data_IF_590387924292
#
_entry.id   IF_590387924292
#
_cell.length_a   1.000
_cell.length_b   1.000
_cell.length_c   1.000
_cell.angle_alpha   90.00
_cell.angle_beta   90.00
_cell.angle_gamma   90.00
#
_symmetry.space_group_name_H-M   'P 1'
#
loop_
_entity.id
_entity.type
_entity.pdbx_description
1 polymer ?
#
# COMPACT_ATOMS: atom_id res chain seq x y z
N UNK A 1 7.99 -53.08 -91.85
CA UNK A 1 9.37 -52.88 -91.99
C UNK A 1 9.84 -51.27 -91.26
N UNK A 2 10.91 -51.51 -90.62
CA UNK A 2 11.44 -50.38 -89.60
C UNK A 2 11.33 -49.21 -90.24
N UNK A 3 11.58 -48.17 -89.59
CA UNK A 3 12.16 -47.16 -89.62
C UNK A 3 12.43 -46.59 -88.15
N UNK A 4 13.75 -46.57 -87.46
CA UNK A 4 14.33 -46.33 -86.56
C UNK A 4 14.91 -44.84 -86.82
N UNK A 5 13.60 -43.84 -86.61
CA UNK A 5 14.98 -42.59 -86.99
C UNK A 5 15.82 -42.20 -85.80
N UNK A 6 17.28 -42.50 -85.88
CA UNK A 6 18.07 -41.96 -85.21
C UNK A 6 18.00 -40.70 -84.16
N UNK A 7 18.19 -40.46 -83.09
CA UNK A 7 18.06 -39.23 -82.69
C UNK A 7 19.65 -38.98 -82.50
N UNK A 8 20.04 -37.83 -83.25
CA UNK A 8 21.00 -37.37 -83.52
C UNK A 8 21.88 -36.79 -81.86
N UNK A 9 22.77 -37.58 -81.29
CA UNK A 9 22.88 -36.82 -80.01
C UNK A 9 23.95 -35.75 -80.75
N UNK A 10 23.52 -34.41 -80.32
CA UNK A 10 24.92 -33.52 -81.00
C UNK A 10 25.84 -33.46 -79.68
N UNK A 11 27.09 -33.97 -80.45
CA UNK A 11 28.48 -33.66 -79.84
C UNK A 11 28.97 -32.84 -79.70
N UNK A 12 28.95 -31.31 -78.65
CA UNK A 12 29.75 -30.55 -78.64
C UNK A 12 31.20 -31.07 -78.97
N UNK A 13 32.32 -29.70 -79.60
CA UNK A 13 33.17 -30.33 -79.89
C UNK A 13 34.29 -29.60 -78.52
N UNK A 14 34.56 -30.51 -77.83
CA UNK A 14 35.83 -29.45 -76.79
C UNK A 14 36.35 -28.52 -76.90
N UNK A 15 35.83 -27.04 -76.12
CA UNK A 15 36.00 -26.13 -76.80
C UNK A 15 37.51 -25.99 -76.31
N UNK A 16 38.56 -25.21 -77.32
CA UNK A 16 40.18 -25.54 -77.31
C UNK A 16 40.61 -24.66 -76.29
N UNK A 17 39.79 -24.01 -75.24
CA UNK A 17 39.98 -23.21 -74.31
C UNK A 17 39.44 -23.45 -72.70
N UNK A 18 39.98 -23.94 -72.16
CA UNK A 18 39.31 -24.28 -70.80
C UNK A 18 39.03 -22.73 -69.80
N UNK A 19 38.16 -22.41 -70.19
CA UNK A 19 38.04 -20.99 -69.39
C UNK A 19 38.36 -21.73 -67.83
N UNK A 20 39.22 -21.22 -66.92
CA UNK A 20 39.58 -21.57 -65.87
C UNK A 20 38.92 -20.19 -65.15
N UNK A 21 38.31 -20.52 -64.04
CA UNK A 21 37.84 -19.42 -63.35
C UNK A 21 39.03 -18.73 -62.75
N UNK A 22 39.22 -17.78 -62.46
CA UNK A 22 40.52 -16.91 -61.51
C UNK A 22 40.70 -17.62 -60.51
N UNK A 23 41.77 -18.22 -60.19
CA UNK A 23 41.72 -18.80 -58.57
C UNK A 23 41.51 -17.77 -57.00
N UNK A 24 41.26 -16.42 -57.99
CA UNK A 24 41.00 -15.34 -56.88
C UNK A 24 39.75 -14.57 -57.07
N UNK A 25 39.01 -15.55 -57.70
CA UNK A 25 37.82 -14.82 -58.08
C UNK A 25 36.63 -14.92 -56.80
N UNK A 26 36.73 -16.29 -56.36
CA UNK A 26 36.35 -16.00 -54.96
C UNK A 26 36.61 -15.55 -54.14
N UNK A 27 37.60 -14.94 -53.99
CA UNK A 27 38.10 -13.72 -52.51
C UNK A 27 37.38 -12.32 -53.42
N UNK A 28 37.77 -12.38 -54.61
CA UNK A 28 37.77 -10.47 -54.99
C UNK A 28 35.74 -10.76 -55.07
N UNK A 29 35.06 -11.39 -55.38
CA UNK A 29 33.53 -11.19 -55.14
C UNK A 29 33.47 -11.67 -53.92
N UNK A 30 34.03 -11.98 -52.77
CA UNK A 30 33.25 -12.24 -51.40
C UNK A 30 33.92 -10.97 -50.84
N UNK A 31 35.12 -10.15 -51.32
CA UNK A 31 35.16 -8.56 -50.63
C UNK A 31 34.25 -7.68 -50.89
N UNK A 32 33.49 -8.24 -51.80
CA UNK A 32 32.88 -6.82 -52.39
C UNK A 32 31.41 -6.97 -51.52
N UNK A 33 30.80 -8.39 -51.40
CA UNK A 33 29.96 -8.91 -50.83
C UNK A 33 29.87 -8.59 -49.17
N UNK A 34 31.18 -8.92 -48.62
CA UNK A 34 31.38 -8.14 -47.30
C UNK A 34 31.26 -6.91 -47.01
N UNK A 35 32.30 -6.03 -48.04
CA UNK A 35 31.67 -4.36 -47.89
C UNK A 35 30.40 -4.17 -48.21
N UNK A 36 29.74 -5.02 -48.70
CA UNK A 36 28.40 -4.11 -48.98
C UNK A 36 27.75 -4.53 -47.30
N UNK A 37 27.46 -5.88 -46.62
CA UNK A 37 27.43 -5.92 -45.43
C UNK A 37 27.98 -4.79 -44.47
N UNK A 38 29.06 -4.22 -44.39
CA UNK A 38 29.79 -3.44 -43.75
C UNK A 38 29.17 -2.12 -43.81
N UNK A 39 28.27 -1.58 -44.99
CA UNK A 39 28.12 -0.49 -45.34
C UNK A 39 25.78 -0.98 -45.26
N UNK A 40 25.53 -1.75 -45.59
CA UNK A 40 24.50 -2.10 -44.99
C UNK A 40 24.38 -1.76 -43.07
N UNK A 41 25.05 -2.67 -42.31
CA UNK A 41 25.12 -2.30 -41.81
C UNK A 41 25.29 -0.51 -40.89
N UNK A 42 26.30 0.01 -41.38
CA UNK A 42 26.79 1.33 -41.25
C UNK A 42 25.52 2.07 -41.71
N UNK A 43 24.38 1.57 -42.17
CA UNK A 43 23.38 2.83 -42.87
C UNK A 43 23.89 3.14 -43.81
N UNK A 44 24.73 2.91 -44.32
CA UNK A 44 25.01 3.60 -46.04
C UNK A 44 24.40 2.55 -47.52
N UNK A 45 23.22 2.52 -46.99
CA UNK A 45 23.22 1.46 -48.51
C UNK A 45 22.80 2.01 -49.87
N UNK A 46 22.71 3.19 -49.60
CA UNK A 46 22.22 4.24 -51.15
C UNK A 46 23.25 3.76 -52.03
N UNK A 47 24.23 3.63 -52.09
CA UNK A 47 25.42 3.33 -52.78
C UNK A 47 25.51 1.69 -53.79
N UNK A 48 24.61 0.97 -53.01
CA UNK A 48 24.98 -0.42 -52.98
C UNK A 48 23.45 -0.80 -54.35
N UNK A 49 24.08 -1.74 -55.28
CA UNK A 49 22.96 -2.31 -56.34
C UNK A 49 22.77 -3.64 -56.13
N UNK A 50 21.26 -4.16 -55.42
CA UNK A 50 20.93 -5.56 -54.84
C UNK A 50 21.23 -6.28 -56.12
N UNK A 51 20.82 -6.10 -57.66
CA UNK A 51 20.67 -7.08 -58.73
C UNK A 51 22.47 -7.01 -58.80
N UNK A 52 22.92 -6.33 -58.76
CA UNK A 52 24.56 -6.75 -58.61
C UNK A 52 25.13 -7.58 -57.70
N UNK A 53 25.04 -7.17 -56.26
CA UNK A 53 25.38 -8.37 -55.03
C UNK A 53 24.66 -9.07 -55.52
N UNK A 54 23.08 -9.53 -55.32
CA UNK A 54 22.15 -10.98 -55.69
C UNK A 54 23.46 -11.60 -56.74
N UNK A 55 23.96 -11.07 -58.21
CA UNK A 55 24.24 -11.97 -59.39
C UNK A 55 25.78 -12.60 -58.77
N UNK A 56 26.68 -11.17 -58.07
CA UNK A 56 27.60 -12.03 -57.26
C UNK A 56 27.66 -13.06 -56.38
N UNK A 57 26.81 -12.99 -55.36
CA UNK A 57 26.79 -14.35 -54.77
C UNK A 57 26.16 -15.35 -55.80
N UNK A 58 25.43 -15.38 -56.86
CA UNK A 58 24.71 -16.65 -57.21
C UNK A 58 25.69 -17.28 -58.08
N UNK A 59 26.66 -16.21 -58.70
CA UNK A 59 27.92 -16.85 -59.63
C UNK A 59 28.95 -17.52 -58.33
N UNK A 60 29.07 -16.61 -57.54
CA UNK A 60 29.60 -17.49 -56.32
C UNK A 60 29.28 -19.21 -55.90
N UNK A 61 27.73 -19.38 -56.05
CA UNK A 61 27.26 -20.83 -55.49
C UNK A 61 27.39 -21.25 -57.14
N UNK A 62 27.31 -21.36 -57.96
CA UNK A 62 27.59 -21.37 -59.35
C UNK A 62 28.69 -22.02 -59.71
N UNK A 63 29.43 -21.66 -59.54
CA UNK A 63 31.04 -21.72 -59.57
C UNK A 63 31.65 -22.66 -58.26
N UNK A 64 30.55 -23.21 -57.64
CA UNK A 64 30.95 -23.94 -56.58
C UNK A 64 31.83 -23.40 -55.13
N UNK A 65 31.40 -21.79 -55.29
CA UNK A 65 32.24 -21.56 -53.58
C UNK A 65 31.18 -21.38 -52.64
N UNK A 66 30.20 -22.03 -53.03
CA UNK A 66 28.96 -21.83 -51.67
C UNK A 66 29.04 -21.75 -49.99
N UNK A 67 30.06 -23.09 -50.07
CA UNK A 67 30.75 -22.98 -48.63
C UNK A 67 31.84 -21.86 -48.22
N UNK A 68 32.40 -20.80 -48.99
CA UNK A 68 33.33 -19.95 -48.83
C UNK A 68 32.30 -18.74 -48.67
N UNK A 69 31.35 -18.55 -49.36
CA UNK A 69 29.85 -17.80 -49.06
C UNK A 69 29.15 -17.93 -47.74
N UNK A 70 28.91 -19.06 -47.10
CA UNK A 70 28.27 -19.25 -46.06
C UNK A 70 29.39 -18.95 -44.97
N UNK A 71 30.64 -19.57 -45.23
CA UNK A 71 31.22 -19.24 -43.78
C UNK A 71 32.10 -18.09 -43.74
N UNK A 72 32.12 -17.05 -45.02
CA UNK A 72 32.12 -15.85 -45.12
C UNK A 72 30.89 -14.80 -44.27
N UNK A 73 30.19 -15.19 -45.04
CA UNK A 73 28.90 -14.83 -44.06
C UNK A 73 28.71 -14.85 -42.46
N UNK A 74 29.00 -16.17 -41.93
CA UNK A 74 28.56 -16.10 -40.72
C UNK A 74 29.48 -15.29 -40.13
N UNK A 75 30.75 -15.41 -40.57
CA UNK A 75 31.72 -14.73 -39.65
C UNK A 75 31.87 -13.22 -39.43
N UNK A 76 31.23 -12.30 -40.75
CA UNK A 76 31.32 -11.04 -40.54
C UNK A 76 30.17 -10.53 -40.03
N UNK A 77 28.90 -11.71 -39.68
CA UNK A 77 27.81 -11.03 -39.00
C UNK A 77 28.04 -11.10 -37.51
N UNK A 78 29.30 -12.17 -37.61
CA UNK A 78 29.35 -12.77 -35.76
C UNK A 78 30.44 -11.76 -35.23
N UNK A 79 31.21 -11.10 -36.26
CA UNK A 79 32.13 -9.88 -35.94
C UNK A 79 31.13 -8.38 -35.75
N UNK A 80 30.51 -8.01 -36.33
CA UNK A 80 29.19 -7.25 -36.27
C UNK A 80 28.68 -7.40 -34.87
N UNK A 81 27.97 -8.47 -34.81
CA UNK A 81 27.24 -8.91 -33.17
C UNK A 81 27.85 -9.08 -32.17
N UNK A 82 29.62 -9.27 -32.33
CA UNK A 82 30.31 -8.95 -30.76
C UNK A 82 31.02 -7.58 -30.86
N UNK A 83 30.91 -6.77 -31.93
CA UNK A 83 31.32 -5.52 -31.74
C UNK A 83 30.37 -4.70 -30.79
N UNK A 84 28.71 -5.14 -31.65
CA UNK A 84 27.87 -5.01 -30.34
C UNK A 84 27.78 -5.28 -29.02
N UNK A 85 28.20 -6.24 -29.11
CA UNK A 85 28.18 -7.24 -27.57
C UNK A 85 29.27 -6.20 -26.59
N UNK A 86 30.79 -5.65 -27.21
CA UNK A 86 31.72 -4.58 -26.55
C UNK A 86 30.99 -3.83 -26.37
N UNK A 87 30.00 -3.07 -27.07
CA UNK A 87 29.58 -1.92 -27.25
C UNK A 87 28.51 -2.12 -25.81
N UNK A 88 27.89 -2.97 -26.23
CA UNK A 88 26.35 -2.76 -24.59
C UNK A 88 27.34 -3.25 -23.39
N UNK A 89 28.65 -4.33 -22.92
CA UNK A 89 29.29 -4.50 -22.11
C UNK A 89 29.78 -3.13 -21.26
N UNK A 90 30.56 -2.41 -22.28
CA UNK A 90 31.50 -1.30 -21.76
C UNK A 90 29.88 -0.41 -21.41
N UNK A 91 29.07 -0.11 -22.06
CA UNK A 91 27.71 0.96 -21.38
C UNK A 91 27.47 -0.07 -20.24
N UNK A 92 27.53 -0.88 -19.51
CA UNK A 92 26.61 -1.49 -18.69
C UNK A 92 27.83 -1.36 -17.03
N UNK A 93 28.60 -0.63 -17.16
CA UNK A 93 30.05 -0.81 -16.22
C UNK A 93 29.76 0.66 -15.37
N UNK A 94 29.08 1.55 -16.03
CA UNK A 94 29.21 3.20 -15.11
C UNK A 94 27.89 3.70 -14.80
N UNK A 95 27.73 4.05 -13.41
CA UNK A 95 26.24 3.77 -12.97
C UNK A 95 25.53 5.57 -13.28
N UNK A 96 26.72 6.32 -14.13
CA UNK A 96 26.09 7.40 -15.01
C UNK A 96 25.26 7.31 -16.54
N UNK A 97 25.52 6.24 -17.25
CA UNK A 97 25.09 6.61 -18.28
C UNK A 97 24.00 5.58 -18.66
N UNK A 98 22.58 6.58 -18.15
CA UNK A 98 21.58 6.31 -18.42
C UNK A 98 20.86 6.58 -19.94
N UNK A 99 20.95 5.54 -20.63
CA UNK A 99 20.25 5.55 -21.71
C UNK A 99 20.74 6.26 -23.32
N UNK A 100 22.07 6.60 -23.12
CA UNK A 100 21.98 7.35 -24.54
C UNK A 100 22.95 6.90 -25.55
N UNK A 101 23.46 5.23 -25.26
CA UNK A 101 24.67 4.61 -26.26
C UNK A 101 23.96 3.49 -27.36
N UNK A 102 22.83 3.07 -26.91
CA UNK A 102 22.55 1.86 -27.02
C UNK A 102 21.70 1.92 -28.25
N UNK A 103 22.08 2.00 -29.74
CA UNK A 103 21.13 2.06 -30.96
C UNK A 103 19.60 0.89 -30.65
N UNK A 104 18.41 1.57 -30.26
CA UNK A 104 17.27 0.94 -30.31
C UNK A 104 16.78 0.11 -31.55
N UNK A 105 16.83 1.20 -32.57
CA UNK A 105 16.81 0.71 -33.53
C UNK A 105 17.44 -0.59 -34.17
N UNK A 106 18.69 -0.71 -34.02
CA UNK A 106 19.51 -1.97 -34.32
C UNK A 106 18.98 -3.30 -33.63
N UNK A 107 19.27 -2.77 -32.13
CA UNK A 107 18.72 -3.74 -31.29
C UNK A 107 17.23 -4.52 -31.84
N UNK A 108 16.57 -3.60 -31.78
CA UNK A 108 15.22 -4.26 -32.16
C UNK A 108 15.02 -5.22 -33.67
N UNK A 109 16.12 -4.80 -34.70
CA UNK A 109 16.76 -5.47 -35.35
C UNK A 109 16.84 -6.97 -35.16
N UNK A 110 17.87 -6.66 -34.85
CA UNK A 110 18.66 -8.07 -34.11
C UNK A 110 17.61 -8.87 -33.10
N UNK A 111 16.97 -8.27 -32.27
CA UNK A 111 16.04 -9.71 -31.62
C UNK A 111 14.97 -9.96 -32.49
N UNK A 112 14.46 -8.98 -33.58
CA UNK A 112 13.98 -9.19 -34.76
C UNK A 112 14.34 -10.71 -35.50
N UNK A 113 15.61 -10.48 -36.15
CA UNK A 113 16.14 -11.84 -36.72
C UNK A 113 16.34 -12.73 -35.99
N UNK A 114 16.64 -12.57 -34.13
CA UNK A 114 16.92 -13.92 -33.79
C UNK A 114 15.16 -14.77 -33.53
N UNK A 115 14.40 -13.84 -33.36
CA UNK A 115 13.19 -14.08 -33.09
C UNK A 115 12.85 -15.10 -34.96
N UNK A 116 12.97 -14.67 -36.00
CA UNK A 116 12.86 -15.01 -37.01
C UNK A 116 13.84 -16.12 -37.68
N UNK A 117 14.53 -15.93 -36.88
CA UNK A 117 15.49 -17.61 -37.29
C UNK A 117 15.27 -18.62 -36.44
N UNK A 118 14.24 -18.59 -35.18
CA UNK A 118 13.02 -19.33 -34.56
C UNK A 118 13.11 -19.36 -33.44
N UNK A 119 12.13 -19.40 -32.67
CA UNK A 119 11.89 -19.17 -31.19
C UNK A 119 12.87 -19.46 -29.85
N UNK A 120 13.68 -20.88 -30.65
CA UNK A 120 14.21 -21.44 -29.45
C UNK A 120 15.78 -20.68 -30.26
N UNK A 121 16.17 -20.33 -30.91
CA UNK A 121 17.33 -19.05 -30.96
C UNK A 121 17.60 -17.94 -30.05
N UNK A 122 16.09 -17.36 -30.30
CA UNK A 122 16.25 -16.13 -29.16
C UNK A 122 16.04 -16.82 -27.56
N UNK A 123 15.31 -18.29 -27.63
CA UNK A 123 15.26 -18.50 -25.83
C UNK A 123 16.84 -18.79 -25.78
N UNK A 124 17.29 -19.76 -26.36
CA UNK A 124 18.43 -20.67 -25.47
C UNK A 124 19.64 -19.81 -25.48
N UNK A 125 19.68 -18.92 -27.29
CA UNK A 125 21.13 -18.53 -27.58
C UNK A 125 21.16 -16.74 -27.06
N UNK A 126 20.09 -16.63 -26.58
CA UNK A 126 19.80 -14.61 -25.87
C UNK A 126 19.46 -14.37 -24.90
N UNK A 127 17.85 -15.20 -24.66
CA UNK A 127 17.02 -14.83 -23.86
C UNK A 127 17.37 -15.41 -21.99
N UNK A 128 18.10 -16.67 -22.70
CA UNK A 128 18.75 -17.20 -21.15
C UNK A 128 20.14 -16.77 -20.34
N UNK A 129 21.05 -16.59 -21.60
CA UNK A 129 22.35 -15.55 -21.19
C UNK A 129 21.35 -14.28 -20.47
N UNK A 130 21.09 -13.57 -20.95
CA UNK A 130 20.76 -12.48 -20.83
C UNK A 130 19.70 -12.40 -19.28
N UNK A 131 18.88 -12.91 -18.96
CA UNK A 131 18.30 -12.97 -17.78
C UNK A 131 19.65 -13.60 -16.63
N UNK A 132 20.27 -14.29 -17.04
CA UNK A 132 21.60 -14.81 -16.19
C UNK A 132 22.35 -13.33 -15.41
N UNK A 133 22.69 -12.83 -16.81
CA UNK A 133 23.78 -11.66 -16.46
C UNK A 133 22.75 -10.60 -16.34
N UNK A 134 21.39 -10.01 -16.06
CA UNK A 134 20.77 -9.46 -15.21
C UNK A 134 20.32 -9.70 -13.77
N UNK A 135 20.65 -10.88 -13.68
CA UNK A 135 20.25 -11.53 -12.18
C UNK A 135 21.28 -11.02 -11.34
N UNK A 136 22.75 -11.47 -12.04
CA UNK A 136 24.27 -10.78 -11.70
C UNK A 136 24.52 -9.82 -10.87
N UNK A 137 23.95 -9.04 -12.43
CA UNK A 137 24.28 -7.40 -12.12
C UNK A 137 23.08 -6.61 -10.83
N UNK A 138 21.76 -7.13 -11.16
CA UNK A 138 21.02 -6.91 -10.06
C UNK A 138 21.31 -7.55 -8.36
N UNK A 139 21.82 -8.72 -8.57
CA UNK A 139 22.34 -8.78 -7.48
C UNK A 139 23.57 -8.40 -6.85
N UNK A 140 24.20 -8.11 -7.81
CA UNK A 140 25.49 -6.74 -7.27
C UNK A 140 25.12 -5.53 -6.58
N UNK A 141 23.93 -5.10 -7.33
CA UNK A 141 23.64 -3.48 -7.44
C UNK A 141 22.75 -3.31 -6.38
N UNK A 142 22.46 -4.16 -6.20
CA UNK A 142 21.01 -4.54 -4.59
C UNK A 142 21.58 -4.17 -3.33
N UNK A 143 23.26 -5.48 -3.08
CA UNK A 143 23.89 -5.19 -2.04
C UNK A 143 24.35 -4.04 -1.82
N UNK A 144 25.20 -3.48 -3.07
CA UNK A 144 25.78 -2.20 -3.04
C UNK A 144 24.57 -1.27 -2.12
N UNK A 145 23.27 -0.75 -2.80
CA UNK A 145 21.98 -0.15 -2.44
C UNK A 145 21.98 -0.30 -1.08
N UNK A 146 22.25 -1.33 -0.49
CA UNK A 146 21.80 -1.37 1.10
C UNK A 146 23.03 -0.70 1.47
N UNK A 147 23.99 -1.09 1.16
CA UNK A 147 25.53 -0.54 2.22
C UNK A 147 25.25 0.98 1.97
N UNK A 148 24.69 1.57 1.29
CA UNK A 148 25.24 2.97 1.23
C UNK A 148 23.93 3.92 1.17
N UNK A 149 22.92 3.18 1.26
CA UNK A 149 21.00 3.75 0.84
C UNK A 149 20.49 3.62 2.36
N UNK A 150 19.71 4.67 2.56
CA UNK A 150 18.40 4.60 3.84
C UNK A 150 17.33 3.61 2.77
N UNK A 151 15.92 2.99 3.17
CA UNK A 151 15.59 2.05 2.93
C UNK A 151 14.71 2.58 2.07
N UNK A 152 13.98 4.44 2.10
CA UNK A 152 13.24 4.72 1.10
C UNK A 152 13.68 5.19 -0.19
N UNK A 153 14.99 5.27 0.26
CA UNK A 153 16.00 5.62 -1.42
C UNK A 153 16.18 4.15 -1.84
N UNK A 154 16.84 3.19 -1.20
CA UNK A 154 16.63 1.61 -1.78
C UNK A 154 15.08 1.66 -2.90
N UNK A 155 14.25 1.54 -1.65
CA UNK A 155 12.73 1.05 -2.62
C UNK A 155 12.34 2.52 -3.77
N UNK A 156 13.30 3.46 -4.07
CA UNK A 156 12.85 4.69 -5.27
C UNK A 156 14.17 3.96 -6.12
N UNK A 157 14.60 3.46 -6.28
CA UNK A 157 15.90 2.94 -6.83
C UNK A 157 15.37 1.65 -7.29
N UNK A 158 14.83 0.69 -6.79
CA UNK A 158 14.31 -0.93 -6.99
C UNK A 158 13.19 -0.55 -8.13
N UNK A 159 12.06 0.80 -7.40
CA UNK A 159 10.92 1.27 -8.52
C UNK A 159 11.17 1.62 -10.04
N UNK A 160 12.61 2.36 -9.95
CA UNK A 160 12.89 2.88 -11.20
C UNK A 160 13.26 1.77 -11.80
N UNK A 161 14.31 0.84 -11.61
CA UNK A 161 14.80 -0.69 -12.40
C UNK A 161 13.70 -1.18 -12.65
N UNK A 162 12.41 -1.38 -12.01
CA UNK A 162 11.59 -2.48 -12.68
C UNK A 162 10.96 -1.37 -13.95
N UNK A 163 10.72 -0.09 -13.72
CA UNK A 163 10.28 0.77 -14.78
C UNK A 163 11.41 0.69 -16.18
N UNK A 164 12.27 0.97 -15.63
CA UNK A 164 13.48 0.86 -16.81
C UNK A 164 13.28 -0.77 -17.37
N UNK A 165 13.28 -1.86 -17.20
CA UNK A 165 12.74 -3.12 -17.69
C UNK A 165 11.55 -3.32 -18.46
N UNK A 166 10.69 -2.54 -18.12
CA UNK A 166 9.72 -2.18 -18.57
C UNK A 166 9.37 -1.48 -19.75
N UNK A 167 10.45 -0.77 -20.00
CA UNK A 167 10.47 0.22 -21.04
C UNK A 167 11.34 -0.78 -21.78
N UNK A 168 12.61 -1.06 -21.44
CA UNK A 168 13.24 -2.04 -22.13
C UNK A 168 12.68 -2.74 -23.28
N UNK A 169 11.98 -3.95 -22.54
CA UNK A 169 11.06 -4.67 -22.96
C UNK A 169 10.15 -4.25 -24.00
N UNK A 170 9.61 -3.07 -23.83
CA UNK A 170 8.51 -2.40 -24.76
C UNK A 170 9.45 -1.78 -26.03
N UNK A 171 10.31 -1.70 -26.12
CA UNK A 171 11.64 -0.92 -26.76
C UNK A 171 11.93 -1.97 -27.78
N UNK A 172 12.68 -2.91 -27.74
CA UNK A 172 13.11 -4.15 -28.43
C UNK A 172 13.31 -5.16 -27.56
N UNK A 173 12.51 -5.78 -26.70
CA UNK A 173 12.75 -6.73 -26.73
C UNK A 173 11.54 -8.05 -26.74
N UNK A 174 11.50 -9.24 -26.94
CA UNK A 174 10.13 -10.03 -26.45
C UNK A 174 9.28 -9.60 -25.64
N UNK A 175 7.69 -9.56 -26.08
CA UNK A 175 7.09 -9.21 -25.01
C UNK A 175 6.79 -10.80 -24.14
N UNK A 176 7.34 -11.40 -24.53
CA UNK A 176 7.42 -12.85 -23.63
C UNK A 176 8.65 -13.01 -22.90
N UNK A 177 9.45 -12.36 -22.67
CA UNK A 177 10.19 -12.04 -22.20
C UNK A 177 10.24 -10.69 -20.53
N UNK A 178 9.05 -10.49 -20.94
CA UNK A 178 8.52 -9.22 -19.69
C UNK A 178 8.69 -9.71 -18.33
N UNK A 179 7.89 -10.78 -18.49
CA UNK A 179 7.47 -11.33 -17.03
C UNK A 179 8.85 -11.89 -16.85
N UNK A 180 9.14 -13.00 -17.28
CA UNK A 180 10.63 -13.43 -17.21
C UNK A 180 11.74 -12.53 -16.36
N UNK A 181 12.09 -11.01 -16.75
CA UNK A 181 12.98 -10.25 -16.97
C UNK A 181 12.70 -9.47 -15.35
N UNK A 182 11.45 -8.77 -15.45
CA UNK A 182 10.50 -8.90 -14.17
C UNK A 182 10.71 -9.40 -12.75
N UNK A 183 10.34 -10.69 -12.90
CA UNK A 183 10.41 -11.71 -11.76
C UNK A 183 11.81 -11.78 -11.31
N UNK A 184 13.41 -11.74 -12.45
CA UNK A 184 14.59 -11.88 -11.90
C UNK A 184 14.84 -10.72 -10.43
N UNK A 185 14.25 -9.44 -11.53
CA UNK A 185 14.29 -7.80 -10.48
C UNK A 185 13.40 -7.93 -9.18
N UNK A 186 12.79 -8.57 -9.23
CA UNK A 186 11.64 -8.55 -7.85
C UNK A 186 12.30 -9.49 -7.44
N UNK A 187 13.00 -10.79 -7.63
CA UNK A 187 13.54 -11.38 -6.94
C UNK A 187 14.67 -10.98 -6.07
N UNK A 188 15.78 -10.58 -6.66
CA UNK A 188 17.10 -9.78 -6.54
C UNK A 188 17.23 -8.74 -5.69
N UNK A 189 16.23 -7.56 -6.29
CA UNK A 189 15.92 -6.50 -5.62
C UNK A 189 14.76 -6.47 -4.22
N UNK A 190 14.33 -7.75 -4.56
CA UNK A 190 13.06 -7.27 -3.43
C UNK A 190 13.13 -8.62 -2.33
N UNK A 191 12.43 -9.61 -3.29
CA UNK A 191 12.36 -11.00 -2.47
C UNK A 191 13.70 -11.33 -1.55
N UNK A 192 14.80 -11.17 -1.63
CA UNK A 192 15.91 -11.69 -1.32
C UNK A 192 16.46 -10.31 -0.09
N UNK A 193 15.93 -9.24 -0.03
CA UNK A 193 16.55 -8.51 0.72
C UNK A 193 15.07 -7.53 1.34
N UNK A 194 13.86 -8.72 1.80
CA UNK A 194 12.61 -8.15 2.29
C UNK A 194 12.89 -7.59 3.73
N UNK A 195 13.17 -8.60 4.19
CA UNK A 195 13.54 -8.80 5.67
C UNK A 195 14.63 -7.72 6.13
N UNK A 196 15.20 -7.62 5.22
CA UNK A 196 16.69 -6.92 5.70
C UNK A 196 15.99 -5.08 5.69
N UNK A 197 15.72 -5.03 4.41
CA UNK A 197 14.62 -3.56 4.45
C UNK A 197 14.00 -3.41 5.08
N UNK A 198 12.80 -4.22 5.48
CA UNK A 198 12.05 -3.86 6.84
C UNK A 198 12.26 -3.75 8.28
N UNK A 199 13.80 -4.54 8.55
CA UNK A 199 14.11 -4.33 10.17
C UNK A 199 15.30 -3.12 9.99
N UNK A 200 15.87 -2.10 8.72
CA UNK A 200 16.71 -2.13 8.26
C UNK A 200 17.00 -0.47 9.58
N UNK A 201 18.28 -0.48 10.22
CA UNK A 201 18.20 0.22 11.36
C UNK A 201 18.30 1.70 10.72
N UNK A 202 17.00 2.74 11.56
CA UNK A 202 17.09 4.19 11.50
C UNK A 202 16.73 4.34 10.22
N UNK A 203 16.04 3.40 9.28
CA UNK A 203 15.60 3.77 7.94
C UNK A 203 14.30 2.91 7.77
N UNK A 204 14.43 1.62 8.04
CA UNK A 204 13.36 0.75 7.80
C UNK A 204 11.67 0.91 8.39
N UNK A 205 11.06 0.01 7.97
CA UNK A 205 9.59 0.38 7.96
C UNK A 205 9.00 0.82 9.55
N UNK A 206 9.16 0.53 10.56
CA UNK A 206 8.83 1.18 11.86
C UNK A 206 9.46 2.55 12.03
N UNK A 207 10.41 3.04 11.51
CA UNK A 207 10.82 4.51 11.35
C UNK A 207 10.16 5.27 10.42
N UNK A 208 9.96 4.41 9.20
CA UNK A 208 9.27 5.29 8.30
C UNK A 208 7.10 5.75 8.81
N UNK A 209 6.99 4.07 9.95
CA UNK A 209 5.41 4.49 10.70
C UNK A 209 5.79 5.74 11.59
N UNK A 210 7.06 5.70 12.58
CA UNK A 210 7.07 6.86 13.34
C UNK A 210 7.44 8.40 12.57
N UNK A 211 8.09 8.41 11.78
CA UNK A 211 8.53 9.86 11.11
C UNK A 211 7.01 10.10 9.88
N UNK A 212 5.82 9.06 9.42
CA UNK A 212 4.66 9.38 8.85
C UNK A 212 5.12 9.68 7.16
N UNK A 213 6.18 9.37 6.98
CA UNK A 213 6.74 8.40 5.52
C UNK A 213 5.78 7.80 5.04
N UNK A 214 4.83 8.37 4.66
CA UNK A 214 3.14 7.89 4.03
C UNK A 214 3.73 7.25 2.31
N UNK A 215 4.46 8.33 1.49
CA UNK A 215 4.96 7.69 0.44
C UNK A 215 5.57 6.68 -0.28
N UNK A 216 7.30 6.64 1.00
CA UNK A 216 7.66 5.38 1.26
C UNK A 216 6.94 4.21 1.62
N UNK A 217 6.06 4.44 2.62
CA UNK A 217 5.20 3.07 2.95
C UNK A 217 4.16 2.57 1.78
N UNK A 218 4.02 3.79 1.29
CA UNK A 218 3.37 3.01 -0.25
C UNK A 218 4.01 2.57 -1.42
N UNK A 219 5.04 2.96 -1.42
CA UNK A 219 5.95 2.60 -2.50
C UNK A 219 6.45 0.99 -1.56
N UNK A 220 7.00 0.81 -0.42
CA UNK A 220 7.17 -0.73 0.51
C UNK A 220 5.83 -1.32 -0.04
N UNK A 221 4.84 -1.31 -0.01
CA UNK A 221 3.49 -1.96 0.05
C UNK A 221 3.10 -2.00 -1.82
N UNK A 222 3.94 -1.71 -2.54
CA UNK A 222 3.45 -1.25 -3.92
C UNK A 222 4.54 -2.53 -4.62
N UNK A 223 5.69 -2.63 -3.76
CA UNK A 223 7.39 -3.36 -4.45
C UNK A 223 6.67 -4.61 -3.86
N UNK A 224 6.32 -4.81 -2.42
CA UNK A 224 5.83 -6.18 -1.86
C UNK A 224 5.01 -6.88 -1.85
N UNK A 225 3.79 -6.17 -2.29
CA UNK A 225 2.72 -7.10 -3.45
C UNK A 225 3.55 -7.73 -4.60
N UNK A 226 4.33 -8.09 -5.01
CA UNK A 226 4.78 -8.30 -5.75
C UNK A 226 5.72 -9.76 -5.64
N UNK A 227 5.97 -9.90 -4.64
CA UNK A 227 6.58 -10.93 -4.13
C UNK A 227 5.53 -11.85 -2.62
N UNK A 228 6.23 -13.00 -3.01
CA UNK A 228 5.56 -13.93 -1.46
C UNK A 228 6.01 -13.63 -0.17
N UNK A 229 4.71 -13.53 0.24
CA UNK A 229 4.82 -13.23 1.77
C UNK A 229 5.35 -11.97 2.25
N UNK A 230 5.62 -10.92 0.77
CA UNK A 230 5.85 -9.45 0.91
C UNK A 230 4.37 -8.98 1.96
N UNK A 231 3.78 -8.78 2.16
CA UNK A 231 2.42 -8.23 2.44
C UNK A 231 1.86 -8.77 3.78
N UNK A 232 2.47 -10.41 3.97
CA UNK A 232 2.26 -10.57 5.23
C UNK A 232 3.70 -10.08 6.18
N UNK A 233 4.51 -9.71 5.78
CA UNK A 233 5.89 -9.64 6.41
C UNK A 233 5.75 -8.10 6.36
N UNK A 234 5.14 -7.35 6.30
CA UNK A 234 4.69 -5.58 6.63
C UNK A 234 3.94 -5.59 7.60
N UNK A 235 2.47 -6.45 7.06
CA UNK A 235 1.94 -6.23 8.39
C UNK A 235 1.80 -7.22 9.64
N UNK A 236 2.51 -8.27 9.45
CA UNK A 236 3.22 -8.50 11.19
C UNK A 236 4.13 -6.99 11.24
N UNK A 237 4.94 -7.36 11.10
CA UNK A 237 5.92 -6.13 11.68
C UNK A 237 5.08 -4.50 11.86
N UNK A 238 3.82 -4.56 11.51
CA UNK A 238 2.79 -3.01 11.94
C UNK A 238 2.13 -3.81 13.03
N UNK A 239 1.94 -4.92 12.91
CA UNK A 239 0.73 -5.39 13.87
C UNK A 239 1.44 -5.34 15.77
N UNK A 240 2.99 -5.60 15.28
CA UNK A 240 3.98 -6.38 16.45
C UNK A 240 4.53 -4.62 16.87
N UNK A 241 4.87 -3.53 15.97
CA UNK A 241 4.78 -1.92 16.09
C UNK A 241 3.46 -1.43 16.83
N UNK A 242 2.35 -1.55 16.36
CA UNK A 242 0.82 -0.92 16.93
C UNK A 242 0.63 -1.56 18.21
N UNK A 243 1.02 -3.27 18.59
CA UNK A 243 1.03 -3.27 19.35
C UNK A 243 1.87 -2.90 20.78
N UNK A 244 3.09 -2.89 20.44
CA UNK A 244 4.05 -2.47 21.28
C UNK A 244 3.83 -1.00 21.64
N UNK A 245 3.69 -0.08 20.95
CA UNK A 245 3.23 1.40 20.69
C UNK A 245 2.04 1.98 22.03
N UNK A 246 0.98 0.60 21.55
CA UNK A 246 -0.14 1.08 21.62
C UNK A 246 -0.25 0.55 23.64
N UNK A 247 0.41 -0.62 23.83
CA UNK A 247 0.90 -1.09 25.37
C UNK A 247 1.26 -0.21 26.59
N UNK A 248 2.34 0.56 25.52
CA UNK A 248 3.43 1.54 26.31
C UNK A 248 2.24 2.57 26.84
N UNK A 249 1.55 3.23 25.20
CA UNK A 249 0.59 4.41 26.01
C UNK A 249 -0.71 3.73 26.68
N UNK A 250 -1.12 2.76 26.89
CA UNK A 250 -1.95 2.16 28.03
C UNK A 250 -1.57 2.18 29.73
N UNK A 251 -0.49 1.77 29.59
CA UNK A 251 0.92 1.27 30.88
C UNK A 251 1.11 2.52 31.40
N UNK A 252 1.33 3.40 30.75
CA UNK A 252 2.31 4.83 30.99
C UNK A 252 1.56 5.35 32.14
N UNK A 253 2.61 4.87 33.30
CA UNK A 253 1.66 6.04 34.60
C UNK A 253 1.21 7.35 34.20
N UNK A 254 2.26 8.31 33.43
CA UNK A 254 2.32 9.76 33.65
C UNK A 254 0.86 9.93 32.87
N UNK A 255 0.53 9.87 31.69
CA UNK A 255 -1.12 8.81 31.06
C UNK A 255 -2.45 8.53 32.25
N UNK A 256 -2.11 7.55 32.61
CA UNK A 256 -2.95 7.32 33.45
C UNK A 256 -3.00 8.08 34.26
N UNK A 257 -2.87 10.16 34.54
CA UNK A 257 -3.04 10.40 35.80
C UNK A 257 -4.12 11.57 34.77
N UNK A 258 -4.00 11.41 33.40
CA UNK A 258 -5.53 12.21 32.80
C UNK A 258 -6.09 11.75 31.55
N UNK A 259 -7.41 10.82 32.19
CA UNK A 259 -8.41 10.28 31.56
C UNK A 259 -8.85 10.35 30.24
N UNK A 260 -8.96 11.96 30.16
CA UNK A 260 -9.14 12.78 28.54
C UNK A 260 -8.02 12.63 27.83
N UNK A 261 -6.89 12.85 27.97
CA UNK A 261 -5.45 12.67 27.75
C UNK A 261 -5.31 11.64 27.39
N UNK A 262 -5.44 9.90 27.71
CA UNK A 262 -5.36 8.87 27.75
C UNK A 262 -6.27 8.66 26.15
N UNK A 263 -7.77 8.62 26.14
CA UNK A 263 -8.02 8.76 25.04
C UNK A 263 -8.21 9.61 24.29
N UNK A 264 -7.93 10.53 23.92
CA UNK A 264 -7.28 11.07 23.06
C UNK A 264 -6.29 10.92 22.01
N UNK A 265 -5.10 10.18 22.97
CA UNK A 265 -3.55 9.70 22.63
C UNK A 265 -4.79 8.44 21.68
N UNK A 266 -5.27 7.98 22.22
CA UNK A 266 -5.79 6.28 21.51
C UNK A 266 -6.40 6.77 20.10
N UNK A 267 -7.33 7.58 20.18
CA UNK A 267 -8.37 8.42 18.83
C UNK A 267 -6.80 8.83 18.06
N UNK A 268 -6.07 9.63 18.76
CA UNK A 268 -4.76 10.39 17.46
C UNK A 268 -4.25 8.64 16.91
N UNK A 269 -3.57 7.76 17.49
CA UNK A 269 -3.38 7.00 17.30
C UNK A 269 -4.06 6.06 16.26
N UNK A 270 -5.36 5.91 16.39
CA UNK A 270 -6.25 5.36 15.41
C UNK A 270 -6.57 5.68 14.33
N UNK A 271 -6.60 7.28 14.48
CA UNK A 271 -6.76 7.96 13.19
C UNK A 271 -5.09 8.29 12.54
N UNK A 272 -4.19 8.02 12.73
CA UNK A 272 -2.87 8.02 12.54
C UNK A 272 -2.88 6.66 11.45
N UNK A 273 -2.82 5.62 11.84
CA UNK A 273 -2.88 4.54 11.26
C UNK A 273 -3.83 3.88 10.34
N UNK A 274 -4.81 4.36 10.63
CA UNK A 274 -6.00 4.34 9.53
C UNK A 274 -6.11 5.20 8.20
N UNK A 275 -5.19 6.33 8.63
CA UNK A 275 -4.64 7.48 7.30
C UNK A 275 -3.40 6.61 7.05
N UNK A 276 -2.46 5.29 7.72
CA UNK A 276 -1.45 4.96 6.66
C UNK A 276 -2.10 3.93 5.74
N UNK A 277 -3.64 3.46 6.11
CA UNK A 277 -3.69 2.52 5.62
C UNK A 277 -4.68 3.10 4.35
N UNK A 278 -5.64 4.07 4.46
CA UNK A 278 -5.43 4.64 3.35
C UNK A 278 -5.08 4.90 2.35
N UNK A 279 -4.21 5.84 2.66
CA UNK A 279 -3.48 6.26 1.58
C UNK A 279 -1.66 5.43 1.41
N UNK A 280 -1.33 4.38 1.78
CA UNK A 280 -0.09 3.93 1.84
C UNK A 280 -0.49 2.31 1.21
N UNK A 281 -1.55 2.01 1.86
CA UNK A 281 -1.59 0.46 1.95
C UNK A 281 -2.88 0.11 1.43
N UNK A 282 -3.04 1.00 0.07
CA UNK A 282 -4.61 0.73 -0.72
C UNK A 282 -5.76 0.41 0.08
N UNK A 283 -6.16 1.36 1.06
CA UNK A 283 -7.33 0.58 1.59
C UNK A 283 -7.27 -0.88 2.27
N UNK A 284 -6.18 -1.94 2.38
CA UNK A 284 -6.54 -3.27 2.61
C UNK A 284 -6.68 -3.64 3.65
N UNK A 285 -7.98 -4.19 3.51
CA UNK A 285 -8.69 -4.74 4.72
C UNK A 285 -7.81 -6.01 5.73
N UNK A 286 -6.82 -6.77 5.29
CA UNK A 286 -6.24 -7.59 6.10
C UNK A 286 -5.52 -6.64 7.04
N UNK A 287 -4.47 -5.54 6.49
CA UNK A 287 -4.53 -4.45 7.33
C UNK A 287 -5.19 -3.63 8.34
N UNK A 288 -6.69 -3.02 7.68
CA UNK A 288 -7.33 -3.12 8.85
C UNK A 288 -7.63 -3.66 9.87
N UNK A 289 -8.31 -5.11 9.80
CA UNK A 289 -8.78 -6.10 10.89
C UNK A 289 -7.09 -6.57 11.59
N UNK A 290 -6.05 -6.32 11.11
CA UNK A 290 -4.35 -6.16 11.86
C UNK A 290 -4.84 -4.96 12.89
N UNK A 291 -5.06 -4.02 12.40
CA UNK A 291 -5.19 -2.66 12.92
C UNK A 291 -6.28 -2.72 14.50
N UNK A 292 -7.49 -3.14 13.97
CA UNK A 292 -8.50 -3.49 15.01
C UNK A 292 -8.55 -4.57 16.21
N UNK A 293 -7.61 -5.81 15.53
CA UNK A 293 -7.37 -6.67 16.55
C UNK A 293 -6.12 -6.06 17.27
N UNK A 294 -5.38 -5.46 16.81
CA UNK A 294 -4.05 -4.89 18.08
C UNK A 294 -4.78 -3.68 19.03
N UNK A 295 -5.88 -2.85 18.71
CA UNK A 295 -6.47 -2.42 19.47
C UNK A 295 -7.03 -3.23 20.24
N UNK A 296 -8.00 -3.67 20.15
CA UNK A 296 -8.88 -4.93 21.21
C UNK A 296 -7.57 -5.43 21.39
N UNK A 297 -6.61 -5.93 21.37
CA UNK A 297 -5.35 -6.85 22.25
C UNK A 297 -4.86 -5.47 23.46
N UNK A 298 -4.36 -4.50 23.17
CA UNK A 298 -3.90 -3.80 24.06
C UNK A 298 -4.95 -2.52 24.85
N UNK A 299 -5.86 -2.63 24.57
CA UNK A 299 -6.97 -1.45 25.22
C UNK A 299 -7.57 -2.08 26.59
N UNK A 300 -7.79 -3.47 26.33
CA UNK A 300 -8.03 -4.50 27.36
C UNK A 300 -7.06 -4.70 28.54
N UNK A 301 -5.48 -4.39 28.08
CA UNK A 301 -4.58 -4.89 28.93
C UNK A 301 -4.76 -3.71 30.48
N UNK A 302 -4.99 -2.34 29.97
CA UNK A 302 -5.86 -1.53 31.51
C UNK A 302 -7.47 -1.73 32.36
N UNK A 303 -7.34 -2.59 32.93
CA UNK A 303 -8.76 -1.77 33.13
C UNK A 303 -9.28 -1.16 33.61
N UNK A 304 -8.58 -0.06 33.69
CA UNK A 304 -9.53 1.42 34.09
C UNK A 304 -9.72 2.26 32.64
N UNK A 305 -9.31 1.17 31.28
CA UNK A 305 -10.15 1.73 29.91
C UNK A 305 -11.82 2.56 29.60
N UNK A 306 -12.22 0.91 30.49
CA UNK A 306 -13.63 1.56 30.43
C UNK A 306 -14.22 2.72 30.74
N UNK A 307 -13.49 2.80 32.68
CA UNK A 307 -13.79 3.94 32.96
C UNK A 307 -13.04 5.43 32.18
N UNK A 308 -12.18 5.80 31.65
CA UNK A 308 -11.55 6.44 31.55
C UNK A 308 -12.54 7.26 29.57
N UNK A 309 -12.73 5.80 29.10
CA UNK A 309 -13.65 6.37 27.89
C UNK A 309 -14.72 6.54 28.21
N UNK A 310 -15.06 6.40 29.69
CA UNK A 310 -16.45 6.88 29.97
C UNK A 310 -16.57 8.47 30.57
N UNK A 311 -15.59 8.97 31.35
CA UNK A 311 -14.87 10.01 31.73
C UNK A 311 -14.45 11.25 30.39
N UNK A 312 -13.88 10.51 29.38
CA UNK A 312 -13.74 11.00 28.17
C UNK A 312 -14.76 12.11 27.53
N UNK A 313 -16.13 10.44 27.09
CA UNK A 313 -17.82 11.33 26.62
C UNK A 313 -18.22 11.80 27.49
N UNK A 314 -17.67 12.14 29.15
CA UNK A 314 -18.65 12.97 29.97
C UNK A 314 -17.92 14.09 29.70
N UNK A 315 -16.67 14.40 29.88
CA UNK A 315 -15.78 15.66 29.48
C UNK A 315 -16.66 16.17 28.17
N UNK A 316 -16.22 15.49 27.34
CA UNK A 316 -17.26 15.59 25.92
C UNK A 316 -18.44 16.63 25.62
N UNK A 317 -19.16 16.28 26.44
CA UNK A 317 -20.95 16.24 26.60
C UNK A 317 -20.87 17.62 27.78
N UNK A 318 -20.05 17.75 29.04
CA UNK A 318 -20.57 18.62 29.64
C UNK A 318 -19.79 20.15 29.41
N UNK A 319 -18.31 20.08 29.12
CA UNK A 319 -17.29 21.03 28.55
C UNK A 319 -17.75 21.72 26.93
N UNK A 320 -17.70 20.74 26.31
CA UNK A 320 -18.69 21.13 24.61
C UNK A 320 -17.88 22.42 24.59
N UNK A 321 -16.63 21.82 23.85
CA UNK A 321 -15.27 22.92 23.60
C UNK A 321 -15.80 24.18 23.22
N UNK A 322 -16.04 25.34 24.40
CA UNK A 322 -16.22 26.23 23.81
C UNK A 322 -15.43 26.91 22.28
N UNK A 323 -16.26 26.77 21.33
CA UNK A 323 -15.72 27.40 20.03
C UNK A 323 -16.21 26.00 19.25
N UNK A 324 -16.68 24.97 19.42
CA UNK A 324 -16.78 23.46 18.44
C UNK A 324 -18.48 23.32 18.04
N UNK A 325 -18.10 22.70 16.79
CA UNK A 325 -19.74 22.29 16.25
C UNK A 325 -20.02 21.35 17.35
N UNK A 326 -21.60 21.31 16.44
CA UNK A 326 -22.77 20.16 16.89
C UNK A 326 -21.67 19.12 16.01
N UNK A 327 -21.12 18.91 14.78
CA UNK A 327 -21.23 17.89 13.80
C UNK A 327 -19.78 17.36 14.25
N UNK A 328 -18.60 18.26 14.58
CA UNK A 328 -17.39 17.93 14.89
C UNK A 328 -17.85 16.95 16.35
N UNK A 329 -18.86 17.67 17.32
CA UNK A 329 -18.93 16.55 18.61
C UNK A 329 -19.15 14.94 18.49
N UNK A 330 -20.12 15.12 16.86
CA UNK A 330 -20.76 13.37 16.68
C UNK A 330 -19.87 12.67 15.92
N UNK A 331 -18.33 13.59 15.40
CA UNK A 331 -17.14 12.60 14.32
C UNK A 331 -16.68 12.24 15.67
N UNK A 332 -16.77 13.01 16.96
CA UNK A 332 -16.09 12.33 18.28
C UNK A 332 -16.68 11.43 19.14
N UNK A 333 -17.95 11.48 18.89
CA UNK A 333 -18.38 10.28 19.40
C UNK A 333 -18.76 9.22 18.82
N UNK A 334 -18.71 9.53 17.53
CA UNK A 334 -17.76 8.12 16.23
C UNK A 334 -17.20 7.33 16.43
N UNK A 335 -15.92 8.39 16.70
CA UNK A 335 -14.81 7.75 17.43
C UNK A 335 -14.45 7.09 18.44
N UNK A 336 -15.18 7.86 19.24
CA UNK A 336 -15.29 7.06 20.63
C UNK A 336 -16.09 5.54 20.64
N UNK A 337 -17.15 5.47 19.87
CA UNK A 337 -17.43 4.18 19.58
C UNK A 337 -17.10 3.20 19.16
N UNK A 338 -15.78 3.56 17.92
CA UNK A 338 -14.83 2.89 17.51
C UNK A 338 -14.28 2.43 18.59
N UNK A 339 -13.59 2.75 19.88
CA UNK A 339 -12.77 2.36 21.08
C UNK A 339 -13.59 1.33 21.46
N UNK A 340 -15.30 2.04 22.20
CA UNK A 340 -16.20 1.01 22.99
C UNK A 340 -16.40 -0.58 22.16
N UNK A 341 -15.84 -0.51 21.05
CA UNK A 341 -16.02 -1.83 20.02
C UNK A 341 -15.00 -2.71 20.69
N UNK A 342 -13.81 -2.11 20.77
CA UNK A 342 -12.80 -2.69 21.14
C UNK A 342 -12.90 -3.15 22.34
N UNK A 343 -13.54 -2.72 23.61
CA UNK A 343 -13.66 -2.96 24.91
C UNK A 343 -14.17 -4.70 25.12
N UNK A 344 -13.66 -5.31 25.70
CA UNK A 344 -14.18 -6.52 26.29
C UNK A 344 -15.48 -6.65 27.69
N UNK A 345 -15.03 -5.67 28.70
CA UNK A 345 -15.70 -5.45 29.85
C UNK A 345 -16.40 -4.20 29.61
N UNK A 346 -17.83 -4.49 28.67
CA UNK A 346 -18.46 -3.49 28.11
C UNK A 346 -19.58 -2.99 29.43
N UNK A 347 -19.93 -3.90 30.20
CA UNK A 347 -20.70 -3.80 31.39
C UNK A 347 -20.03 -2.94 32.53
N UNK A 348 -18.63 -2.93 32.72
CA UNK A 348 -17.70 -1.67 33.29
C UNK A 348 -17.89 -0.73 32.89
N UNK A 349 -18.04 -0.24 31.52
CA UNK A 349 -18.26 0.71 30.57
C UNK A 349 -19.74 1.24 31.47
N UNK A 350 -20.83 0.47 31.20
CA UNK A 350 -22.22 0.96 31.19
C UNK A 350 -22.46 1.30 32.69
N UNK A 351 -21.49 1.01 33.50
CA UNK A 351 -21.63 1.56 35.33
C UNK A 351 -21.57 2.85 35.23
N UNK A 352 -20.34 2.75 34.49
CA UNK A 352 -19.27 4.19 35.03
C UNK A 352 -20.31 5.54 33.78
N UNK A 353 -20.45 5.12 32.81
CA UNK A 353 -21.67 5.84 32.65
C UNK A 353 -22.73 6.02 32.67
N UNK A 354 -23.58 5.36 33.64
CA UNK A 354 -24.93 5.61 34.17
C UNK A 354 -24.67 6.74 35.09
N UNK A 355 -23.48 6.29 35.83
CA UNK A 355 -23.05 7.10 36.85
C UNK A 355 -22.37 8.72 36.85
N UNK A 356 -22.03 9.08 35.53
CA UNK A 356 -21.34 9.84 35.04
C UNK A 356 -22.97 10.54 34.54
N UNK A 357 -23.78 10.34 33.58
CA UNK A 357 -24.88 10.62 32.98
C UNK A 357 -25.83 10.99 33.84
N UNK A 358 -26.16 10.03 35.75
CA UNK A 358 -26.17 10.77 36.53
C UNK A 358 -26.42 12.31 37.39
N UNK A 359 -24.62 12.10 36.99
CA UNK A 359 -24.47 13.58 37.58
C UNK A 359 -24.91 14.47 36.75
N UNK A 360 -24.07 14.58 35.30
CA UNK A 360 -25.00 15.25 34.38
C UNK A 360 -26.06 16.02 34.64
N UNK A 361 -27.42 14.69 34.41
CA UNK A 361 -28.61 15.11 34.90
C UNK A 361 -29.07 15.93 36.03
N UNK A 362 -28.36 15.45 37.27
CA UNK A 362 -28.35 16.04 38.32
C UNK A 362 -28.01 17.77 38.38
N UNK A 363 -26.85 17.70 37.91
CA UNK A 363 -26.12 18.98 38.00
C UNK A 363 -26.58 20.08 36.51
N UNK A 364 -27.58 19.45 35.80
CA UNK A 364 -27.50 20.86 34.57
C UNK A 364 -26.69 21.51 33.78
N UNK A 365 -25.29 20.68 33.64
CA UNK A 365 -24.62 21.02 32.87
C UNK A 365 -24.30 20.58 32.02
N UNK A 366 -25.11 19.93 31.13
CA UNK A 366 -25.31 19.23 29.83
C UNK A 366 -25.06 20.34 28.72
N UNK A 367 -24.32 20.09 27.73
CA UNK A 367 -24.33 21.16 26.41
C UNK A 367 -25.11 21.07 25.65
N UNK A 368 -25.80 19.99 25.24
CA UNK A 368 -26.70 19.74 24.17
C UNK A 368 -27.78 18.82 24.55
N UNK A 369 -29.03 18.42 24.73
CA UNK A 369 -29.64 17.58 24.98
C UNK A 369 -30.10 16.22 23.93
N UNK A 370 -29.66 17.09 22.57
CA UNK A 370 -29.69 16.44 21.42
C UNK A 370 -28.25 15.17 20.75
N UNK A 371 -27.04 15.86 21.42
CA UNK A 371 -25.90 15.02 21.52
C UNK A 371 -26.02 14.22 22.42
N UNK A 372 -26.78 13.89 23.79
CA UNK A 372 -27.22 12.74 24.87
C UNK A 372 -28.10 11.68 24.09
N UNK A 373 -28.85 12.24 23.12
CA UNK A 373 -29.68 11.28 22.46
C UNK A 373 -29.04 10.75 21.40
N UNK A 374 -28.06 11.70 20.58
CA UNK A 374 -27.54 10.53 19.63
C UNK A 374 -26.26 9.52 20.01
N UNK A 375 -25.67 9.75 20.98
CA UNK A 375 -24.48 9.02 22.29
C UNK A 375 -25.56 7.58 22.13
N UNK A 376 -27.12 7.75 22.85
CA UNK A 376 -27.81 6.77 23.34
C UNK A 376 -27.99 5.79 22.21
N UNK A 377 -28.03 6.43 21.23
CA UNK A 377 -28.58 5.48 19.99
C UNK A 377 -27.59 5.37 19.13
N UNK A 378 -26.27 5.37 19.36
CA UNK A 378 -24.96 4.84 18.71
C UNK A 378 -24.96 3.48 20.10
N UNK A 379 -24.62 3.94 21.01
CA UNK A 379 -24.93 2.81 22.18
C UNK A 379 -25.56 1.44 21.88
N UNK A 380 -27.40 2.20 21.54
CA UNK A 380 -28.13 0.69 21.60
C UNK A 380 -27.51 -0.18 19.97
N UNK A 381 -27.35 0.60 19.30
CA UNK A 381 -26.85 0.16 18.01
C UNK A 381 -25.39 -1.19 17.80
N UNK A 382 -24.53 -0.40 18.89
CA UNK A 382 -23.40 -1.09 18.77
C UNK A 382 -23.54 -2.23 20.14
N UNK A 383 -24.43 -2.28 20.97
CA UNK A 383 -24.64 -2.96 22.35
C UNK A 383 -25.92 -3.66 22.73
N UNK A 384 -26.44 -3.53 21.21
CA UNK A 384 -27.99 -3.98 21.37
C UNK A 384 -28.88 -3.67 22.28
N UNK A 385 -30.01 -4.12 22.16
CA UNK A 385 -31.29 -4.14 23.14
C UNK A 385 -31.21 -3.78 25.01
N UNK A 386 -29.91 -5.00 25.22
CA UNK A 386 -29.95 -5.02 26.63
C UNK A 386 -29.65 -3.93 27.38
N UNK A 387 -28.18 -2.81 26.87
CA UNK A 387 -27.89 -2.39 27.61
C UNK A 387 -28.59 -0.66 27.17
N UNK A 388 -29.24 -0.59 26.14
CA UNK A 388 -29.96 0.36 26.07
C UNK A 388 -31.27 0.05 26.97
N UNK A 389 -32.07 -0.73 27.18
CA UNK A 389 -33.17 -1.15 28.04
C UNK A 389 -32.06 -0.86 29.66
N UNK A 390 -30.97 -1.40 29.92
CA UNK A 390 -30.39 -1.00 31.38
C UNK A 390 -29.95 0.76 31.08
N UNK A 391 -30.21 1.32 30.69
CA UNK A 391 -29.89 2.83 30.11
C UNK A 391 -30.92 3.68 30.34
N UNK A 392 -32.21 3.00 29.67
CA UNK A 392 -33.36 3.72 29.78
C UNK A 392 -34.30 3.34 31.39
N UNK A 393 -33.87 2.02 31.72
CA UNK A 393 -34.76 1.85 32.94
C UNK A 393 -34.01 2.42 34.08
N UNK A 394 -32.41 2.76 34.04
CA UNK A 394 -31.70 3.45 35.05
C UNK A 394 -32.33 4.80 35.07
N UNK A 395 -32.80 5.68 34.10
CA UNK A 395 -32.88 6.94 33.84
C UNK A 395 -34.82 7.06 34.26
N UNK A 396 -35.25 6.02 33.83
CA UNK A 396 -37.01 5.90 34.14
C UNK A 396 -37.29 5.89 36.12
N UNK A 397 -35.99 4.46 36.76
CA UNK A 397 -36.30 4.57 38.24
C UNK A 397 -35.87 5.94 38.73
N UNK A 398 -34.94 6.68 38.09
CA UNK A 398 -34.62 7.68 38.89
C UNK A 398 -35.02 8.93 38.47
N UNK A 399 -36.42 9.04 37.91
CA UNK A 399 -37.67 9.70 37.05
C UNK A 399 -38.89 9.30 38.38
N UNK A 400 -39.24 8.38 38.29
CA UNK A 400 -40.01 7.05 39.18
C UNK A 400 -39.62 7.86 41.09
N UNK A 401 -38.28 7.92 41.25
CA UNK A 401 -37.90 8.50 42.55
C UNK A 401 -37.90 9.81 42.42
N UNK A 402 -37.30 10.82 41.75
CA UNK A 402 -37.52 12.07 41.57
C UNK A 402 -39.15 12.36 41.48
N UNK A 403 -40.04 11.86 40.72
CA UNK A 403 -41.41 12.27 40.76
C UNK A 403 -42.21 11.67 41.88
N UNK A 404 -41.54 10.33 42.95
CA UNK A 404 -41.64 10.21 44.19
C UNK A 404 -41.70 11.48 45.27
N UNK A 405 -40.42 11.81 45.12
CA UNK A 405 -39.86 12.38 46.35
C UNK A 405 -40.44 14.02 45.93
N UNK A 406 -41.05 14.81 44.53
CA UNK A 406 -41.93 15.77 44.23
C UNK A 406 -42.99 15.39 45.11
N UNK A 407 -44.11 14.17 44.69
CA UNK A 407 -45.18 13.75 45.02
C UNK A 407 -45.46 13.92 46.31
N UNK A 408 -44.62 13.45 47.50
CA UNK A 408 -44.67 13.78 48.58
C UNK A 408 -43.98 15.06 49.41
N UNK A 409 -43.19 15.60 48.93
CA UNK A 409 -42.87 17.07 48.79
C UNK A 409 -44.32 17.66 48.69
N UNK A 410 -44.82 17.61 47.41
CA UNK A 410 -46.94 18.33 47.11
C UNK A 410 -47.49 17.90 48.08
N UNK A 411 -47.91 16.70 48.89
CA UNK A 411 -48.84 16.12 49.32
C UNK A 411 -48.23 16.37 51.05
N UNK A 412 -46.98 16.67 51.47
CA UNK A 412 -46.76 17.69 52.73
C UNK A 412 -46.83 18.93 52.87
N UNK A 413 -46.52 19.60 51.76
CA UNK A 413 -47.33 21.43 51.63
C UNK A 413 -48.26 21.40 52.53
N UNK A 414 -49.76 21.13 52.33
CA UNK A 414 -50.36 21.31 52.65
C UNK A 414 -50.74 21.50 54.30
N UNK A 415 -49.55 20.07 54.90
CA UNK A 415 -49.70 19.88 56.29
C UNK A 415 -48.61 20.63 56.89
N UNK A 416 -47.55 21.39 56.15
CA UNK A 416 -46.47 21.99 56.45
C UNK A 416 -47.07 23.56 56.63
N UNK A 417 -48.24 23.57 56.07
CA UNK A 417 -48.95 25.01 55.82
C UNK A 417 -49.85 25.07 57.12
N UNK A 418 -50.41 24.06 57.61
CA UNK A 418 -51.05 24.06 59.12
C UNK A 418 -50.27 24.04 60.23
N UNK A 419 -49.31 23.32 60.08
CA UNK A 419 -48.31 23.76 61.69
C UNK A 419 -47.85 24.81 61.88
N UNK A 420 -47.64 26.20 60.82
CA UNK A 420 -47.90 27.47 60.98
C UNK A 420 -48.49 27.89 61.98
N UNK A 421 -49.76 27.28 61.89
CA UNK A 421 -51.12 28.24 62.56
C UNK A 421 -50.99 28.33 64.13
N UNK A 422 -50.55 27.23 64.51
CA UNK A 422 -50.72 27.00 65.97
C UNK A 422 -49.27 27.09 66.79
N UNK A 423 -48.70 28.09 67.60
CA UNK A 423 -48.16 28.17 68.95
C UNK A 423 -46.43 27.08 68.89
N UNK A 424 -45.50 28.28 68.72
CA UNK A 424 -44.40 28.27 69.28
C UNK A 424 -43.35 27.64 68.67
N UNK A 425 -42.44 28.95 67.26
CA UNK A 425 -41.48 28.27 66.73
C UNK A 425 -40.24 28.71 67.60
N UNK A 426 -39.24 27.64 68.08
CA UNK A 426 -38.09 28.58 68.07
C UNK A 426 -37.21 27.10 67.86
N UNK A 427 -37.34 25.85 66.90
CA UNK A 427 -36.25 24.92 67.32
C UNK A 427 -36.60 24.77 65.68
N UNK A 428 -36.97 25.35 65.06
CA UNK A 428 -36.88 24.34 63.24
C UNK A 428 -37.04 25.39 62.49
N UNK A 429 -36.45 26.86 62.50
CA UNK A 429 -35.77 27.63 61.21
C UNK A 429 -34.67 27.12 60.57
N UNK A 430 -33.87 26.33 61.22
CA UNK A 430 -32.24 25.83 61.01
C UNK A 430 -32.55 25.23 59.39
N UNK A 431 -33.59 24.36 59.49
CA UNK A 431 -33.72 23.13 57.95
C UNK A 431 -33.81 24.10 56.95
N UNK A 432 -35.14 25.39 57.06
CA UNK A 432 -35.87 25.72 56.07
C UNK A 432 -35.61 27.23 54.95
N UNK A 433 -34.35 28.15 55.72
CA UNK A 433 -34.04 29.23 54.95
C UNK A 433 -33.33 28.90 53.99
N UNK A 434 -33.10 27.99 53.36
CA UNK A 434 -32.07 28.00 51.79
C UNK A 434 -33.12 27.48 50.52
N UNK A 435 -34.21 27.02 51.25
CA UNK A 435 -34.93 26.11 49.87
C UNK A 435 -35.92 27.06 49.08
N UNK A 436 -36.12 27.76 48.66
CA UNK A 436 -36.71 28.48 47.48
C UNK A 436 -36.44 28.31 46.10
N UNK A 437 -34.52 27.18 46.14
CA UNK A 437 -33.81 26.63 44.84
C UNK A 437 -34.05 25.52 44.59
N UNK A 438 -35.18 24.46 45.53
CA UNK A 438 -35.50 23.25 45.06
C UNK A 438 -36.50 22.98 44.48
N UNK A 439 -37.73 23.21 44.10
CA UNK A 439 -39.24 23.59 43.64
C UNK A 439 -39.15 24.37 42.10
N UNK A 440 -37.95 25.04 41.72
CA UNK A 440 -37.74 25.55 40.62
C UNK A 440 -37.35 24.65 40.03
N UNK A 441 -35.56 24.58 40.54
CA UNK A 441 -34.60 23.12 40.06
C UNK A 441 -35.71 21.93 39.40
N UNK A 442 -36.75 21.57 40.52
CA UNK A 442 -36.94 20.46 40.29
C UNK A 442 -38.28 20.19 39.26
N UNK A 443 -38.94 21.24 39.34
CA UNK A 443 -39.63 22.00 38.08
C UNK A 443 -39.03 22.06 36.62
N UNK A 444 -37.20 22.21 36.46
CA UNK A 444 -36.50 23.06 35.41
C UNK A 444 -35.64 21.40 34.81
N UNK A 445 -35.71 20.51 36.12
CA UNK A 445 -35.31 19.46 35.71
C UNK A 445 -36.08 18.33 35.05
N UNK A 446 -37.55 18.84 35.75
CA UNK A 446 -38.68 17.95 35.17
C UNK A 446 -39.23 18.36 33.49
N UNK A 447 -39.01 19.83 33.09
CA UNK A 447 -39.40 20.21 32.12
C UNK A 447 -38.07 19.40 31.00
N UNK A 448 -37.11 19.54 31.41
CA UNK A 448 -35.92 19.03 30.31
C UNK A 448 -36.24 17.60 30.11
N UNK A 449 -36.21 16.67 31.13
CA UNK A 449 -36.37 15.27 31.45
C UNK A 449 -37.94 14.90 30.09
N UNK A 450 -38.87 15.06 30.61
CA UNK A 450 -40.12 15.13 30.27
C UNK A 450 -40.01 14.76 28.71
N UNK A 451 -39.24 16.18 28.31
CA UNK A 451 -38.90 16.08 26.60
C UNK A 451 -37.79 15.13 25.84
N UNK A 452 -36.73 14.50 27.24
CA UNK A 452 -35.97 13.07 26.45
C UNK A 452 -37.10 12.05 26.30
N UNK A 453 -38.06 11.43 27.12
CA UNK A 453 -38.66 10.06 27.80
C UNK A 453 -39.83 10.81 26.30
N UNK A 454 -40.16 11.24 25.88
CA UNK A 454 -41.65 10.99 24.35
C UNK A 454 -41.14 10.97 23.44
N UNK A 455 -39.76 11.08 22.96
CA UNK A 455 -39.63 10.47 21.56
C UNK A 455 -38.05 9.89 21.59
N UNK A 456 -37.60 8.94 22.49
CA UNK A 456 -36.81 7.58 22.40
C UNK A 456 -37.48 6.83 22.53
#
# INVERSE_FOLDING_TARGET
>A
MNNNQNKRKFQTEAFKHRVMVDPKYADKTWKILEHAIHEIYNHNGSGLNAEELYRNAYNMVLHKFGEKLYSGLVSTLTFHIKEISKVIEVAQGEPSFQGEVINRGLMRNIIKMLMDLGPSVYQEDFEKPFLEVSANFYRVESQQFIECCDCGDYLKKAERRLNEEIERVSHYLDAKSAAKITNVVEQEMIANHMLRLVHMENSGMVNMLLDDKYEDLGRMYSLFCRVSNGLSTIRDVMTSHIRETGKQLVTDPEKLKDPVEFVQCLLDEKDKYDRIISLAFSNDKTFQNALNSSFEFFINLNPRSPEFISLFVDDKLRKGLKGVSEEDIEIVLDKVMILFRYLQEKDVFEKYYKQHLEKRLLSGETVSDDAERSLIVKLKTECGVPIYFSIRRHVHRRENQLNSVCHYFLVCIPYFTCLTATRTHTSMCYIWKDNQLSVIVLRYIWKKFKVWVHEL
#
